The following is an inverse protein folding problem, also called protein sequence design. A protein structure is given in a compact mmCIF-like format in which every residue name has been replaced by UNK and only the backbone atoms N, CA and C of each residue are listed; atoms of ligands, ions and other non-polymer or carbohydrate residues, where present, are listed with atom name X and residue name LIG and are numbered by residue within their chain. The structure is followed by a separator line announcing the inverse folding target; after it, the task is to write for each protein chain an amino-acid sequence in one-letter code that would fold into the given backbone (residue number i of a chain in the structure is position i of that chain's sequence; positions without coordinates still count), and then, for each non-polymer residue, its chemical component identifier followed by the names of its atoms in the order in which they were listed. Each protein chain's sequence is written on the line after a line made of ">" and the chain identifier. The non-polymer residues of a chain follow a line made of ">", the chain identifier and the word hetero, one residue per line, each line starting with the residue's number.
data_IF_210794378278
#
_entry.id   IF_210794378278
#
_cell.length_a   1.000
_cell.length_b   1.000
_cell.length_c   1.000
_cell.angle_alpha   90.00
_cell.angle_beta   90.00
_cell.angle_gamma   90.00
#
_symmetry.space_group_name_H-M   'P 1'
#
loop_
_entity.id
_entity.type
_entity.pdbx_description
1 polymer ?
#
# COMPACT_ATOMS: atom_id res chain seq x y z
N UNK A 1 -16.19 67.65 -33.84
CA UNK A 1 -17.17 68.45 -32.39
C UNK A 1 -17.88 68.51 -32.34
N UNK A 2 -19.34 67.93 -32.88
CA UNK A 2 -20.74 68.17 -32.59
C UNK A 2 -21.54 66.91 -33.10
N UNK A 3 -21.12 65.75 -31.94
CA UNK A 3 -22.10 64.18 -31.96
C UNK A 3 -22.11 63.63 -30.98
N UNK A 4 -21.72 64.13 -29.86
CA UNK A 4 -21.64 63.31 -28.71
C UNK A 4 -23.07 63.80 -27.90
N UNK A 5 -23.82 64.89 -27.82
CA UNK A 5 -24.65 65.14 -27.23
C UNK A 5 -26.01 64.56 -27.30
N UNK A 6 -25.88 63.92 -28.72
CA UNK A 6 -27.86 63.37 -28.71
C UNK A 6 -28.16 62.25 -28.30
N UNK A 7 -27.07 61.12 -28.38
CA UNK A 7 -26.82 60.09 -27.87
C UNK A 7 -27.41 60.01 -25.91
N UNK A 8 -27.29 60.68 -25.17
CA UNK A 8 -27.92 61.22 -24.00
C UNK A 8 -29.33 61.11 -23.65
N UNK A 9 -29.99 61.71 -24.52
CA UNK A 9 -31.27 62.04 -24.46
C UNK A 9 -32.21 61.00 -24.80
N UNK A 10 -31.97 59.69 -25.38
CA UNK A 10 -32.79 58.86 -25.79
C UNK A 10 -33.48 57.67 -25.02
N UNK A 11 -32.16 57.55 -24.06
CA UNK A 11 -32.12 56.48 -23.12
C UNK A 11 -33.10 56.74 -21.46
N UNK A 12 -34.03 58.13 -21.98
CA UNK A 12 -34.71 58.20 -20.39
C UNK A 12 -36.59 57.83 -20.41
N UNK A 13 -36.78 57.72 -21.83
CA UNK A 13 -37.91 57.08 -22.01
C UNK A 13 -38.99 56.31 -21.78
N UNK A 14 -38.24 54.52 -21.34
CA UNK A 14 -38.41 53.27 -21.45
C UNK A 14 -38.66 52.67 -20.37
N UNK A 15 -39.41 53.38 -19.13
CA UNK A 15 -40.00 52.35 -17.80
C UNK A 15 -41.15 51.81 -18.17
N UNK A 16 -41.34 50.39 -18.57
CA UNK A 16 -42.37 50.30 -17.34
C UNK A 16 -42.14 49.56 -15.96
N UNK A 17 -42.42 50.65 -15.42
CA UNK A 17 -42.65 49.42 -13.99
C UNK A 17 -43.24 48.30 -13.71
N UNK A 18 -42.77 47.04 -13.50
CA UNK A 18 -43.41 46.42 -13.43
C UNK A 18 -42.58 45.46 -12.09
N UNK A 19 -42.80 45.66 -11.03
CA UNK A 19 -43.27 44.56 -10.00
C UNK A 19 -42.45 42.53 -9.90
N UNK A 20 -41.58 42.88 -9.69
CA UNK A 20 -40.98 41.08 -9.58
C UNK A 20 -40.12 41.20 -9.35
N UNK A 21 -39.13 42.27 -8.25
CA UNK A 21 -38.16 41.80 -6.94
C UNK A 21 -38.16 40.42 -6.36
N UNK A 22 -38.11 39.11 -7.32
CA UNK A 22 -37.29 37.83 -7.13
C UNK A 22 -36.39 38.18 -5.88
N UNK A 23 -36.31 38.72 -4.64
CA UNK A 23 -35.42 38.97 -3.98
C UNK A 23 -35.50 37.51 -3.43
N UNK A 24 -33.54 36.91 -4.04
CA UNK A 24 -33.78 35.86 -3.01
C UNK A 24 -33.51 36.12 -1.77
N UNK A 25 -34.46 35.32 -1.42
CA UNK A 25 -34.48 34.83 0.25
C UNK A 25 -33.45 33.89 0.63
N UNK A 26 -32.14 35.05 1.01
CA UNK A 26 -30.21 34.69 0.80
C UNK A 26 -29.67 34.74 2.55
N UNK A 27 -30.37 35.83 2.92
CA UNK A 27 -29.73 35.52 4.15
C UNK A 27 -29.57 34.31 5.58
N UNK A 28 -30.90 33.27 5.38
CA UNK A 28 -30.28 32.33 6.37
C UNK A 28 -30.21 31.29 6.04
N UNK A 29 -29.83 31.16 4.79
CA UNK A 29 -29.91 29.65 3.50
C UNK A 29 -27.50 29.82 3.81
N UNK A 30 -26.94 31.08 4.58
CA UNK A 30 -25.99 31.09 3.51
C UNK A 30 -24.66 30.18 4.75
N UNK A 31 -25.09 30.35 6.12
CA UNK A 31 -24.08 29.27 6.63
C UNK A 31 -24.76 28.25 6.59
N UNK A 32 -26.07 27.23 6.40
CA UNK A 32 -26.32 25.78 6.42
C UNK A 32 -25.33 25.49 4.98
N UNK A 33 -25.24 26.23 3.77
CA UNK A 33 -25.07 26.16 2.45
C UNK A 33 -23.37 25.87 2.71
N UNK A 34 -22.79 27.09 3.45
CA UNK A 34 -21.55 27.03 3.31
C UNK A 34 -20.50 25.43 4.03
N UNK A 35 -21.49 25.55 5.51
CA UNK A 35 -21.01 23.70 6.15
C UNK A 35 -21.41 23.10 5.18
N UNK A 36 -22.56 22.67 3.99
CA UNK A 36 -22.91 22.20 3.05
C UNK A 36 -21.82 21.91 2.03
N UNK A 37 -20.88 22.41 1.83
CA UNK A 37 -20.21 22.54 0.54
C UNK A 37 -18.93 21.86 1.28
N UNK A 38 -18.57 22.74 2.41
CA UNK A 38 -17.37 21.87 2.94
C UNK A 38 -17.16 20.79 3.79
N UNK A 39 -18.60 20.40 3.85
CA UNK A 39 -19.11 18.54 4.52
C UNK A 39 -18.60 18.15 3.10
N UNK A 40 -19.28 18.46 2.02
CA UNK A 40 -19.16 17.72 0.72
C UNK A 40 -17.48 17.58 0.13
N UNK A 41 -16.72 18.89 0.23
CA UNK A 41 -15.38 19.04 0.29
C UNK A 41 -14.27 18.18 0.77
N UNK A 42 -15.01 18.10 2.40
CA UNK A 42 -14.31 17.08 3.03
C UNK A 42 -14.40 15.23 2.59
N UNK A 43 -15.61 15.06 2.18
CA UNK A 43 -16.22 13.76 1.96
C UNK A 43 -15.02 13.17 0.61
N UNK A 44 -15.13 14.19 -0.29
CA UNK A 44 -14.37 14.15 -1.70
C UNK A 44 -12.99 14.42 -1.70
N UNK A 45 -12.23 14.84 -0.58
CA UNK A 45 -10.89 14.47 -0.18
C UNK A 45 -10.52 13.34 0.58
N UNK A 46 -11.26 12.55 1.23
CA UNK A 46 -11.18 11.81 1.42
C UNK A 46 -11.81 10.28 0.76
N UNK A 47 -12.81 10.62 0.29
CA UNK A 47 -12.71 9.39 -1.11
C UNK A 47 -11.51 9.67 -1.97
N UNK A 48 -10.88 10.71 -2.12
CA UNK A 48 -9.59 10.66 -3.10
C UNK A 48 -8.15 9.80 -2.64
N UNK A 49 -8.29 10.08 -1.22
CA UNK A 49 -7.01 9.97 -0.41
C UNK A 49 -7.35 8.43 -0.28
N UNK A 50 -8.64 8.10 0.04
CA UNK A 50 -8.73 6.18 -0.29
C UNK A 50 -8.53 5.78 -1.53
N UNK A 51 -9.07 6.43 -2.71
CA UNK A 51 -8.52 5.65 -3.76
C UNK A 51 -6.74 6.17 -4.20
N UNK A 52 -6.17 7.50 -3.73
CA UNK A 52 -4.88 7.35 -3.71
C UNK A 52 -4.02 5.96 -3.16
N UNK A 53 -4.50 5.56 -1.70
CA UNK A 53 -4.11 4.58 -1.03
C UNK A 53 -4.76 3.21 -1.49
N UNK A 54 -5.47 3.09 -1.95
CA UNK A 54 -5.97 1.87 -2.84
C UNK A 54 -4.83 1.25 -4.01
N UNK A 55 -4.51 3.13 -4.62
CA UNK A 55 -4.11 3.11 -5.77
C UNK A 55 -2.13 2.37 -5.46
N UNK A 56 -1.90 3.32 -4.30
CA UNK A 56 -0.45 2.67 -3.82
C UNK A 56 -0.62 1.50 -3.31
N UNK A 57 -1.39 1.04 -2.63
CA UNK A 57 -1.43 -0.51 -2.15
C UNK A 57 -1.08 -1.65 -3.25
N UNK A 58 -1.93 -1.15 -4.54
CA UNK A 58 -2.16 -1.81 -5.50
C UNK A 58 -1.15 -2.39 -6.28
N UNK A 59 -0.16 -1.01 -6.27
CA UNK A 59 1.33 -1.22 -7.21
C UNK A 59 2.03 -1.71 -5.98
N UNK A 60 2.22 -1.49 -5.02
CA UNK A 60 3.12 -2.29 -3.76
C UNK A 60 2.38 -3.93 -3.62
N UNK A 61 1.76 -4.23 -4.11
CA UNK A 61 0.75 -5.45 -4.22
C UNK A 61 1.80 -6.05 -5.45
N UNK A 62 1.21 -5.64 -6.51
CA UNK A 62 2.02 -6.02 -8.12
C UNK A 62 3.49 -6.18 -7.85
N UNK A 63 4.03 -5.00 -7.06
CA UNK A 63 5.90 -5.42 -7.35
C UNK A 63 6.03 -6.78 -6.07
N UNK A 64 5.46 -6.59 -4.87
CA UNK A 64 5.02 -7.68 -4.36
C UNK A 64 4.91 -9.25 -5.26
N UNK A 65 3.93 -8.98 -5.75
CA UNK A 65 3.38 -10.44 -6.55
C UNK A 65 4.44 -10.78 -7.43
N UNK A 66 4.86 -9.75 -8.11
CA UNK A 66 6.38 -10.27 -9.42
C UNK A 66 7.55 -10.19 -8.64
N UNK A 67 8.03 -10.04 -7.41
CA UNK A 67 9.15 -10.45 -6.80
C UNK A 67 8.75 -12.23 -6.07
N UNK A 68 7.59 -11.97 -5.90
CA UNK A 68 7.19 -13.57 -4.93
C UNK A 68 7.05 -14.52 -6.20
N UNK A 69 6.34 -14.02 -7.53
CA UNK A 69 6.20 -14.99 -9.05
C UNK A 69 7.85 -15.51 -8.89
N UNK A 70 8.80 -14.31 -9.66
CA UNK A 70 10.17 -14.61 -9.46
C UNK A 70 10.83 -15.48 -8.26
N UNK A 71 10.96 -15.13 -7.42
CA UNK A 71 11.71 -16.07 -6.08
C UNK A 71 11.03 -17.29 -6.08
N UNK A 72 10.07 -17.92 -6.57
CA UNK A 72 8.89 -18.69 -6.45
C UNK A 72 9.19 -19.58 -7.68
N UNK A 73 9.39 -19.18 -9.19
CA UNK A 73 10.02 -19.59 -10.34
C UNK A 73 11.49 -20.15 -9.84
N UNK A 74 12.26 -19.18 -9.30
CA UNK A 74 13.26 -19.50 -9.10
C UNK A 74 13.91 -20.32 -8.36
N UNK A 75 12.96 -20.48 -7.21
CA UNK A 75 13.10 -21.68 -6.01
C UNK A 75 12.98 -23.27 -6.83
N UNK A 76 11.42 -23.21 -7.57
CA UNK A 76 10.97 -24.20 -8.59
C UNK A 76 12.26 -24.92 -9.42
N UNK A 77 12.83 -23.67 -10.37
CA UNK A 77 13.58 -24.17 -11.16
C UNK A 77 15.34 -24.37 -10.45
N UNK A 78 15.41 -23.58 -9.62
CA UNK A 78 16.56 -24.42 -8.37
C UNK A 78 16.48 -25.66 -8.28
N UNK A 79 15.03 -26.02 -7.53
CA UNK A 79 14.99 -27.66 -7.25
C UNK A 79 14.90 -28.74 -8.69
N UNK A 80 14.21 -28.25 -9.87
CA UNK A 80 14.57 -29.19 -10.79
C UNK A 80 15.77 -29.78 -11.41
N UNK A 81 16.82 -27.82 -11.52
CA UNK A 81 18.28 -28.42 -11.23
C UNK A 81 19.01 -29.83 -10.54
N UNK A 82 18.32 -29.17 -8.90
CA UNK A 82 18.91 -30.23 -8.37
C UNK A 82 17.92 -31.90 -8.42
N UNK A 83 17.47 -31.84 -8.77
CA UNK A 83 16.80 -32.98 -9.00
C UNK A 83 17.68 -34.04 -10.59
N UNK A 84 17.71 -32.71 -11.32
CA UNK A 84 18.46 -33.69 -12.31
C UNK A 84 19.92 -34.13 -12.61
N UNK A 85 20.26 -33.12 -11.32
CA UNK A 85 21.86 -32.81 -11.08
C UNK A 85 22.18 -34.18 -10.03
N UNK A 86 21.04 -34.74 -9.34
CA UNK A 86 20.69 -36.09 -8.17
C UNK A 86 21.15 -36.72 -9.58
N UNK A 87 19.90 -37.14 -10.70
CA UNK A 87 19.63 -38.71 -11.62
C UNK A 87 21.14 -38.33 -12.08
N UNK A 88 21.86 -37.41 -12.83
CA UNK A 88 23.05 -37.28 -13.40
C UNK A 88 24.51 -37.70 -12.59
N UNK A 89 24.15 -37.15 -11.35
CA UNK A 89 25.11 -37.66 -10.15
C UNK A 89 25.07 -39.47 -10.26
N UNK A 90 24.01 -39.82 -9.86
CA UNK A 90 23.89 -41.10 -9.64
C UNK A 90 24.40 -41.66 -11.06
N UNK A 91 23.90 -41.71 -11.78
CA UNK A 91 24.13 -42.31 -13.35
C UNK A 91 25.81 -42.21 -13.61
N UNK A 92 26.49 -40.90 -13.17
CA UNK A 92 28.00 -40.92 -13.32
C UNK A 92 28.75 -42.16 -12.38
N UNK A 93 28.18 -42.29 -11.22
CA UNK A 93 28.86 -42.80 -10.20
C UNK A 93 28.43 -44.42 -10.87
N UNK A 94 27.22 -44.67 -10.85
CA UNK A 94 27.30 -45.99 -11.84
C UNK A 94 28.10 -46.60 -12.70
N UNK A 95 29.15 -45.94 -12.98
CA UNK A 95 29.73 -46.36 -14.40
C UNK A 95 31.08 -47.13 -13.38
N UNK A 96 31.05 -46.85 -12.08
CA UNK A 96 32.31 -47.24 -11.30
C UNK A 96 31.88 -47.76 -10.33
N UNK A 97 30.58 -48.03 -9.95
CA UNK A 97 30.05 -48.57 -8.82
C UNK A 97 28.94 -48.96 -8.54
N UNK A 98 28.44 -49.72 -7.81
CA UNK A 98 26.34 -50.41 -8.04
C UNK A 98 25.63 -49.31 -7.42
N UNK A 99 24.81 -49.09 -8.33
CA UNK A 99 23.40 -48.16 -8.48
C UNK A 99 23.22 -48.06 -7.09
N UNK A 100 22.91 -49.31 -6.09
CA UNK A 100 22.27 -48.74 -4.72
C UNK A 100 23.67 -47.99 -3.53
N UNK A 101 25.05 -48.53 -4.38
CA UNK A 101 25.87 -47.28 -3.32
C UNK A 101 25.61 -45.96 -3.69
N UNK A 102 25.41 -45.83 -5.39
CA UNK A 102 25.67 -44.12 -5.89
C UNK A 102 24.43 -43.77 -5.58
N UNK A 103 23.15 -43.98 -5.13
CA UNK A 103 22.27 -43.36 -4.71
C UNK A 103 22.48 -43.53 -3.17
N UNK A 104 23.36 -44.34 -2.76
CA UNK A 104 23.17 -43.61 -0.96
C UNK A 104 24.14 -42.36 -0.75
N UNK A 105 25.24 -42.21 -1.90
CA UNK A 105 26.38 -40.90 -1.59
C UNK A 105 25.34 -39.87 -1.81
N UNK A 106 24.87 -39.79 -2.93
CA UNK A 106 23.88 -38.87 -3.53
C UNK A 106 22.86 -38.10 -2.48
N UNK A 107 22.31 -39.56 -1.89
CA UNK A 107 21.12 -39.07 -0.70
C UNK A 107 21.60 -38.69 0.58
N UNK A 108 23.16 -38.90 1.01
CA UNK A 108 23.80 -38.61 2.08
C UNK A 108 23.95 -37.24 1.99
N UNK A 109 24.81 -36.45 0.88
CA UNK A 109 24.85 -35.10 0.35
C UNK A 109 23.48 -34.55 0.34
N UNK A 110 22.19 -35.00 0.26
CA UNK A 110 21.36 -34.24 0.22
C UNK A 110 20.79 -34.11 1.89
N UNK A 111 21.13 -35.59 2.40
CA UNK A 111 20.97 -35.08 4.04
C UNK A 111 21.51 -34.18 4.62
N UNK A 112 23.35 -34.13 4.27
CA UNK A 112 24.10 -33.22 4.83
C UNK A 112 23.45 -31.28 4.65
N UNK A 113 22.88 -31.59 3.47
CA UNK A 113 22.23 -30.12 2.77
C UNK A 113 21.22 -29.70 3.81
N UNK A 114 20.37 -30.73 3.55
CA UNK A 114 19.03 -31.00 4.19
C UNK A 114 19.22 -30.04 6.31
N UNK A 115 20.51 -30.99 6.59
CA UNK A 115 20.49 -30.82 8.05
C UNK A 115 21.26 -29.40 8.35
N UNK A 116 22.04 -28.47 7.34
CA UNK A 116 22.68 -27.48 7.49
C UNK A 116 21.45 -25.94 7.43
N UNK A 117 20.92 -26.66 6.05
CA UNK A 117 19.30 -25.57 6.13
C UNK A 117 18.75 -25.58 7.35
N UNK A 118 18.02 -26.80 7.77
CA UNK A 118 17.80 -27.17 8.96
C UNK A 118 18.02 -26.38 10.08
N UNK A 119 19.50 -26.47 10.36
CA UNK A 119 19.85 -25.57 11.19
C UNK A 119 20.10 -24.20 11.17
N UNK A 120 20.15 -23.81 9.88
CA UNK A 120 20.64 -22.39 10.16
C UNK A 120 18.98 -21.52 10.04
N UNK A 121 18.04 -21.86 9.57
CA UNK A 121 16.47 -21.40 9.80
C UNK A 121 16.06 -21.61 10.95
N UNK A 122 16.40 -22.66 11.99
CA UNK A 122 16.63 -22.90 13.36
C UNK A 122 17.03 -21.52 13.98
N UNK A 123 18.50 -21.13 13.23
CA UNK A 123 19.09 -20.06 13.95
C UNK A 123 18.66 -19.07 13.82
N UNK A 124 17.86 -18.40 12.71
CA UNK A 124 17.52 -17.16 12.28
C UNK A 124 15.81 -17.01 12.82
N UNK A 125 15.00 -18.37 13.10
CA UNK A 125 14.32 -18.14 13.98
C UNK A 125 14.54 -17.73 15.31
N UNK A 126 15.49 -17.84 16.01
CA UNK A 126 15.72 -17.67 17.40
C UNK A 126 16.12 -16.32 17.74
N UNK A 127 16.68 -15.38 16.17
CA UNK A 127 17.09 -13.77 16.19
C UNK A 127 15.82 -13.06 15.82
N UNK A 128 14.49 -13.44 15.42
CA UNK A 128 13.50 -12.93 15.23
C UNK A 128 12.61 -12.52 17.12
N UNK A 129 12.91 -11.73 17.33
CA UNK A 129 11.58 -11.43 18.64
C UNK A 129 10.14 -10.87 17.58
N UNK A 130 9.29 -11.16 18.00
CA UNK A 130 8.08 -10.52 17.68
C UNK A 130 7.40 -9.89 18.33
N UNK A 131 8.19 -9.66 19.28
CA UNK A 131 8.33 -7.81 19.85
C UNK A 131 8.73 -6.70 19.33
N UNK A 132 8.38 -5.97 18.80
CA UNK A 132 9.22 -4.99 18.95
C UNK A 132 9.27 -4.23 19.77
N UNK A 133 10.31 -4.16 20.61
CA UNK A 133 11.04 -3.81 21.96
C UNK A 133 11.02 -2.26 22.00
N UNK A 134 10.76 -1.75 21.13
CA UNK A 134 10.67 -0.37 21.08
C UNK A 134 9.59 0.25 20.96
N UNK A 135 8.77 -0.57 20.06
CA UNK A 135 7.09 0.20 20.34
C UNK A 135 6.44 -0.58 21.64
N UNK A 136 6.72 -1.51 22.18
CA UNK A 136 6.93 -1.79 23.90
C UNK A 136 7.34 -1.10 25.01
N UNK A 137 8.54 -0.11 24.26
CA UNK A 137 8.56 1.05 25.02
C UNK A 137 7.96 2.00 25.22
N UNK A 138 7.60 2.53 24.05
CA UNK A 138 6.41 3.80 24.32
C UNK A 138 5.45 3.91 24.41
N UNK A 139 4.59 2.23 24.53
CA UNK A 139 3.51 2.09 25.02
C UNK A 139 3.36 1.73 26.80
N UNK A 140 4.62 1.71 27.19
CA UNK A 140 4.82 1.81 28.57
C UNK A 140 4.95 2.82 28.95
N UNK A 141 5.86 3.76 28.45
CA UNK A 141 5.92 5.32 28.15
C UNK A 141 4.67 6.20 28.79
N UNK A 142 3.95 5.73 27.17
CA UNK A 142 2.38 6.39 27.26
C UNK A 142 1.42 5.90 28.62
N UNK A 143 1.21 4.60 28.63
CA UNK A 143 0.40 4.31 29.70
C UNK A 143 1.23 4.34 31.07
N UNK A 144 2.41 4.92 30.97
CA UNK A 144 2.70 5.65 32.30
C UNK A 144 2.14 7.10 32.89
N UNK A 145 2.40 7.80 31.32
CA UNK A 145 1.88 9.08 31.37
C UNK A 145 0.37 9.39 31.93
N UNK A 146 -0.24 8.18 31.43
CA UNK A 146 -1.95 8.17 31.37
C UNK A 146 -2.40 7.91 32.99
N UNK A 147 -1.48 7.22 33.56
CA UNK A 147 -1.35 6.78 35.36
C UNK A 147 -1.01 8.11 36.41
N UNK A 148 -0.44 9.23 35.32
CA UNK A 148 -0.64 10.20 36.17
C UNK A 148 -0.64 11.51 35.88
N UNK A 149 -1.63 11.82 35.08
CA UNK A 149 -2.44 13.21 34.71
C UNK A 149 -2.07 14.36 35.73
N UNK A 150 -0.72 14.95 36.00
CA UNK A 150 -1.06 15.85 37.17
C UNK A 150 -1.59 17.45 36.21
N UNK A 151 -2.89 17.66 36.61
CA UNK A 151 -3.38 18.87 36.30
C UNK A 151 -2.51 19.88 36.10
N UNK A 152 -1.77 20.32 35.22
CA UNK A 152 -1.63 21.52 35.14
C UNK A 152 -2.54 22.78 34.57
#
# INVERSE_FOLDING_TARGET
>A
MATTERQAAEERAEQPAEAGAQEPSGADGSVGELVSAVTSDAQTLFRQEMELAKAEMRQEAVKAGKAAGMFGGAGFAGYMVAVFLSLAGVAALNNVMDAAWAALIITGVWALIGLILFARARSGMRSVSPTPDQTMATLKEDAQWARHPRRS
#
